data_IF_513392036609
#
_entry.id   IF_513392036609
#
_cell.length_a   1.000
_cell.length_b   1.000
_cell.length_c   1.000
_cell.angle_alpha   90.00
_cell.angle_beta   90.00
_cell.angle_gamma   90.00
#
_symmetry.space_group_name_H-M   'P 1'
#
loop_
_entity.id
_entity.type
_entity.pdbx_description
1 polymer ?
#
# COMPACT_ATOMS: atom_id res chain seq x y z
N UNK A 1 -11.27 -47.63 5.59
CA UNK A 1 -11.14 -46.70 4.37
C UNK A 1 -11.59 -45.59 5.49
N UNK A 2 -10.55 -44.66 5.21
CA UNK A 2 -10.32 -43.22 5.98
C UNK A 2 -10.42 -42.45 5.71
N UNK A 3 -11.73 -41.59 6.12
CA UNK A 3 -11.97 -40.13 5.40
C UNK A 3 -10.94 -39.38 5.84
N UNK A 4 -10.59 -38.94 4.55
CA UNK A 4 -9.84 -37.59 4.34
C UNK A 4 -10.85 -36.19 4.67
N UNK A 5 -10.63 -35.84 6.26
CA UNK A 5 -11.03 -34.39 6.72
C UNK A 5 -10.41 -33.71 5.94
N UNK A 6 -11.30 -33.45 4.63
CA UNK A 6 -10.93 -32.03 3.96
C UNK A 6 -10.96 -30.81 5.08
N UNK A 7 -9.27 -30.22 5.53
CA UNK A 7 -9.95 -29.17 6.60
C UNK A 7 -10.45 -28.04 5.68
N UNK A 8 -11.46 -27.64 6.26
CA UNK A 8 -11.98 -26.13 6.20
C UNK A 8 -10.68 -25.29 5.26
N UNK A 9 -10.35 -24.51 4.38
CA UNK A 9 -9.82 -23.59 3.83
C UNK A 9 -10.29 -22.45 4.67
N UNK A 10 -9.14 -22.21 5.64
CA UNK A 10 -9.53 -21.23 6.17
C UNK A 10 -9.29 -19.45 5.49
N UNK A 11 -10.74 -19.14 5.79
CA UNK A 11 -10.58 -18.13 5.32
C UNK A 11 -9.12 -16.86 5.29
N UNK A 12 -8.79 -16.17 4.34
CA UNK A 12 -7.10 -15.82 4.21
C UNK A 12 -7.63 -14.33 5.35
N UNK A 13 -6.55 -14.36 6.49
CA UNK A 13 -6.63 -13.15 7.20
C UNK A 13 -6.14 -11.94 6.62
N UNK A 14 -5.32 -11.79 5.82
CA UNK A 14 -4.75 -10.66 5.02
C UNK A 14 -5.12 -11.16 3.63
N UNK A 15 -5.88 -9.77 2.73
CA UNK A 15 -5.78 -9.11 1.38
C UNK A 15 -4.98 -8.42 1.04
N UNK A 16 -3.95 -8.82 0.00
CA UNK A 16 -2.74 -7.96 -0.17
C UNK A 16 -3.22 -7.31 -1.67
N UNK A 17 -3.69 -6.31 -2.06
CA UNK A 17 -3.66 -5.29 -3.27
C UNK A 17 -2.83 -4.68 -3.44
N UNK A 18 -2.77 -4.61 -4.68
CA UNK A 18 -1.57 -4.27 -5.84
C UNK A 18 -1.95 -3.56 -6.60
N UNK A 19 -2.39 -2.01 -6.55
CA UNK A 19 -2.30 -1.08 -7.75
C UNK A 19 -1.36 -1.05 -8.51
N UNK A 20 -1.54 -1.68 -10.08
CA UNK A 20 -0.82 -1.39 -10.80
C UNK A 20 -0.99 -0.53 -12.37
N UNK A 21 0.20 -0.33 -12.81
CA UNK A 21 -0.05 0.09 -14.08
C UNK A 21 1.58 -0.08 -15.10
N UNK A 22 1.52 -0.22 -16.27
CA UNK A 22 2.68 -0.21 -16.87
C UNK A 22 3.93 -1.48 -16.03
N UNK A 23 3.63 -2.76 -15.27
CA UNK A 23 4.09 -3.05 -14.43
C UNK A 23 4.18 -3.97 -14.77
N UNK A 24 4.83 -4.42 -16.18
CA UNK A 24 4.87 -5.57 -17.01
C UNK A 24 5.92 -6.51 -16.83
N UNK A 25 6.24 -8.10 -16.42
CA UNK A 25 7.62 -8.77 -16.37
C UNK A 25 7.66 -8.66 -14.36
N UNK A 26 6.92 -8.14 -13.51
CA UNK A 26 7.71 -7.54 -12.24
C UNK A 26 6.74 -8.69 -11.63
N UNK A 27 5.33 -8.61 -12.05
CA UNK A 27 4.53 -8.89 -10.91
C UNK A 27 4.96 -10.43 -10.29
N UNK A 28 5.40 -11.28 -10.81
CA UNK A 28 5.72 -12.95 -10.51
C UNK A 28 6.71 -12.80 -9.55
N UNK A 29 7.60 -11.70 -9.30
CA UNK A 29 8.48 -11.55 -8.21
C UNK A 29 7.98 -11.05 -7.19
N UNK A 30 7.23 -9.91 -7.04
CA UNK A 30 5.95 -9.92 -6.13
C UNK A 30 5.27 -10.64 -5.59
N UNK A 31 4.61 -11.48 -6.46
CA UNK A 31 3.73 -12.82 -5.73
C UNK A 31 4.22 -13.99 -5.24
N UNK A 32 6.00 -13.82 -5.24
CA UNK A 32 6.97 -15.36 -5.30
C UNK A 32 7.06 -14.31 -3.48
N UNK A 33 7.59 -13.19 -3.60
CA UNK A 33 7.67 -12.32 -2.13
C UNK A 33 7.07 -12.43 -1.33
N UNK A 34 5.46 -11.68 -1.39
CA UNK A 34 4.16 -11.85 -0.58
C UNK A 34 4.45 -13.34 0.09
N UNK A 35 4.05 -14.67 -1.08
CA UNK A 35 4.14 -16.32 -0.55
C UNK A 35 4.73 -16.33 0.51
N UNK A 36 6.36 -15.96 0.11
CA UNK A 36 7.68 -16.41 0.91
C UNK A 36 7.38 -16.07 2.39
N UNK A 37 7.17 -14.24 2.54
CA UNK A 37 6.86 -13.67 3.43
C UNK A 37 5.94 -13.88 4.35
N UNK A 38 4.09 -14.76 4.01
CA UNK A 38 3.28 -15.20 4.52
C UNK A 38 4.20 -16.83 5.05
N UNK A 39 4.51 -17.33 4.30
CA UNK A 39 5.17 -18.94 4.60
C UNK A 39 3.63 -19.61 4.98
N UNK A 40 3.53 -20.30 5.80
CA UNK A 40 2.27 -21.08 6.30
C UNK A 40 1.21 -19.84 6.60
N UNK A 41 0.58 -18.94 6.41
CA UNK A 41 -0.38 -18.30 6.90
C UNK A 41 -1.40 -17.69 5.52
N UNK A 42 -2.24 -18.13 5.36
CA UNK A 42 -2.92 -17.97 3.90
C UNK A 42 -3.04 -16.42 3.76
N UNK A 43 -2.63 -16.14 2.67
CA UNK A 43 -3.40 -14.37 1.98
C UNK A 43 -3.77 -14.74 1.00
N UNK A 44 -4.54 -13.53 0.70
CA UNK A 44 -5.33 -13.39 -0.74
C UNK A 44 -4.45 -12.78 -1.48
N UNK A 45 -4.01 -12.67 -2.65
CA UNK A 45 -3.18 -11.50 -3.41
C UNK A 45 -4.32 -11.36 -4.90
N UNK A 46 -4.96 -9.77 -4.36
CA UNK A 46 -5.48 -9.42 -5.61
C UNK A 46 -4.73 -8.01 -6.49
N UNK A 47 -4.13 -8.45 -7.69
CA UNK A 47 -3.80 -7.43 -8.69
C UNK A 47 -4.58 -6.73 -8.82
N UNK A 48 -4.71 -5.20 -9.25
CA UNK A 48 -6.11 -4.56 -10.06
C UNK A 48 -5.07 -3.71 -10.66
N UNK A 49 -5.66 -3.87 -12.49
CA UNK A 49 -4.42 -2.99 -13.76
C UNK A 49 -5.29 -2.06 -13.67
N UNK A 50 -4.82 -0.73 -13.63
CA UNK A 50 -5.52 0.16 -14.45
C UNK A 50 -5.55 0.87 -15.90
N UNK A 51 -4.98 -0.10 -16.48
CA UNK A 51 -4.87 -0.18 -18.45
C UNK A 51 -6.15 -0.56 -18.59
N UNK A 52 -6.77 -0.32 -19.84
CA UNK A 52 -7.56 -1.01 -19.69
C UNK A 52 -7.89 -2.35 -20.82
N UNK A 53 -6.46 -2.80 -21.34
CA UNK A 53 -6.47 -4.31 -21.84
C UNK A 53 -5.57 -5.03 -20.55
N UNK A 54 -5.71 -4.76 -19.27
CA UNK A 54 -4.76 -5.31 -18.43
C UNK A 54 -3.05 -6.33 -18.92
N UNK A 55 -2.64 -4.80 -19.39
CA UNK A 55 -1.20 -5.36 -19.64
C UNK A 55 -0.37 -5.43 -18.58
N UNK A 56 -0.47 -5.21 -17.58
CA UNK A 56 0.73 -5.49 -16.59
C UNK A 56 0.33 -7.23 -15.99
N UNK A 57 -1.02 -7.28 -15.74
CA UNK A 57 -1.82 -8.72 -15.23
C UNK A 57 -1.30 -9.48 -16.01
N UNK A 58 -1.53 -9.43 -17.73
CA UNK A 58 -1.83 -10.34 -18.83
C UNK A 58 -0.22 -11.51 -18.77
N UNK A 59 0.86 -10.44 -17.72
CA UNK A 59 1.90 -11.41 -17.99
C UNK A 59 2.32 -12.26 -16.89
N UNK A 60 1.31 -11.78 -15.85
CA UNK A 60 1.40 -12.80 -15.01
C UNK A 60 1.34 -14.92 -15.13
N UNK A 61 2.15 -15.47 -14.65
CA UNK A 61 2.25 -16.75 -14.79
C UNK A 61 2.01 -16.98 -13.30
N UNK A 62 1.77 -17.03 -12.09
CA UNK A 62 1.22 -17.40 -10.81
C UNK A 62 0.27 -17.50 -10.93
N UNK A 63 -0.22 -18.83 -10.03
CA UNK A 63 -1.43 -19.15 -10.67
C UNK A 63 -2.07 -19.00 -8.98
N UNK A 64 -3.49 -18.65 -8.68
CA UNK A 64 -3.73 -18.67 -7.01
C UNK A 64 -3.44 -17.14 -6.78
N UNK A 65 -4.45 -16.30 -7.25
CA UNK A 65 -4.13 -14.31 -7.61
C UNK A 65 -5.61 -14.32 -7.97
N UNK A 66 -5.93 -13.07 -7.00
CA UNK A 66 -7.34 -12.66 -8.35
C UNK A 66 -6.77 -11.36 -8.87
N UNK A 67 -6.92 -11.66 -10.42
CA UNK A 67 -6.79 -10.20 -11.77
C UNK A 67 -7.94 -9.76 -11.83
N UNK A 68 -7.85 -8.25 -11.54
CA UNK A 68 -8.58 -7.63 -11.98
C UNK A 68 -8.31 -5.98 -12.78
N UNK A 69 -9.40 -6.12 -13.66
CA UNK A 69 -9.58 -4.68 -14.35
C UNK A 69 -10.03 -3.24 -13.45
N UNK A 70 -9.41 -2.26 -13.43
CA UNK A 70 -10.39 -1.08 -13.31
C UNK A 70 -9.32 0.35 -13.42
N UNK A 71 -10.55 1.56 -13.66
CA UNK A 71 -10.11 2.51 -14.70
C UNK A 71 -9.08 3.39 -13.60
N UNK A 72 -7.80 3.85 -14.57
CA UNK A 72 -6.87 4.27 -13.96
C UNK A 72 -7.11 5.56 -12.89
N UNK A 73 -5.82 5.25 -11.97
CA UNK A 73 -6.28 5.83 -10.72
C UNK A 73 -6.03 5.11 -9.45
N UNK A 74 -4.48 5.10 -8.61
CA UNK A 74 -4.65 4.60 -7.76
C UNK A 74 -5.64 4.13 -6.68
N UNK A 75 -6.56 5.23 -6.40
CA UNK A 75 -7.50 5.09 -5.42
C UNK A 75 -8.73 4.09 -5.57
N UNK A 76 -8.94 4.33 -7.31
CA UNK A 76 -9.88 3.29 -8.00
C UNK A 76 -9.86 2.04 -8.20
N UNK A 77 -8.23 1.40 -8.39
CA UNK A 77 -7.72 0.44 -8.78
C UNK A 77 -7.89 -0.13 -6.85
N UNK A 78 -7.48 0.16 -5.65
CA UNK A 78 -7.32 0.09 -4.25
C UNK A 78 -8.73 -0.35 -4.37
N UNK A 79 -9.46 0.36 -3.82
CA UNK A 79 -10.87 0.42 -3.94
C UNK A 79 -11.68 -0.77 -4.72
N UNK A 80 -11.38 -0.76 -6.00
CA UNK A 80 -12.17 -2.04 -6.52
C UNK A 80 -11.38 -3.04 -6.13
N UNK A 81 -9.90 -3.21 -5.42
CA UNK A 81 -9.13 -4.61 -5.03
C UNK A 81 -9.73 -4.80 -3.15
N UNK A 82 -10.12 -3.60 -2.46
CA UNK A 82 -10.62 -4.09 -1.58
C UNK A 82 -12.07 -4.77 -1.36
N UNK A 83 -12.81 -4.13 -2.68
CA UNK A 83 -14.38 -4.55 -2.90
C UNK A 83 -14.15 -6.17 -3.06
N UNK A 84 -13.09 -6.99 -3.82
CA UNK A 84 -12.83 -8.11 -4.26
C UNK A 84 -12.81 -8.83 -3.13
N UNK A 85 -11.89 -8.16 -1.71
CA UNK A 85 -11.08 -8.85 -0.98
C UNK A 85 -12.18 -9.59 0.07
N UNK A 86 -11.50 -10.48 0.52
CA UNK A 86 -12.67 -11.66 1.29
C UNK A 86 -11.70 -11.98 2.51
N UNK A 87 -10.51 -11.20 2.63
CA UNK A 87 -10.03 -11.24 4.28
C UNK A 87 -10.55 -10.32 5.38
N UNK A 88 -10.21 -10.18 5.99
CA UNK A 88 -10.49 -9.78 7.43
C UNK A 88 -9.68 -8.49 7.55
N UNK A 89 -8.05 -8.32 7.17
CA UNK A 89 -7.19 -6.99 6.72
C UNK A 89 -6.97 -7.19 5.24
N UNK A 90 -7.01 -5.89 5.23
CA UNK A 90 -6.45 -4.86 4.29
C UNK A 90 -5.22 -4.70 3.99
N UNK A 91 -4.20 -5.28 3.13
CA UNK A 91 -3.26 -4.39 3.26
C UNK A 91 -2.52 -3.98 1.50
N UNK A 92 -2.72 -2.86 1.33
CA UNK A 92 -2.28 -2.10 0.07
C UNK A 92 -0.59 -1.65 -0.35
N UNK A 93 0.05 -2.83 -0.99
CA UNK A 93 1.17 -2.91 -1.15
C UNK A 93 1.67 -1.99 -2.89
N UNK A 94 2.51 -1.54 -2.86
CA UNK A 94 3.21 -0.72 -4.64
C UNK A 94 4.14 -2.34 -4.95
N UNK A 95 3.90 -2.55 -6.29
CA UNK A 95 4.44 -3.37 -6.63
C UNK A 95 5.63 -3.53 -6.79
N UNK A 96 6.58 -2.14 -6.48
CA UNK A 96 8.29 -2.06 -6.00
C UNK A 96 8.73 -2.52 -4.56
N UNK A 97 7.11 -2.61 -3.79
CA UNK A 97 7.24 -2.79 -2.37
C UNK A 97 7.79 -3.79 -1.51
N UNK A 98 8.63 -4.38 -1.07
CA UNK A 98 8.85 -5.60 -0.26
C UNK A 98 8.75 -5.65 1.10
N UNK A 99 7.73 -6.36 1.32
CA UNK A 99 6.91 -6.63 2.96
C UNK A 99 8.69 -7.30 3.94
N UNK A 100 8.75 -6.63 5.20
CA UNK A 100 9.48 -7.38 6.37
C UNK A 100 8.69 -9.09 6.67
N UNK A 101 9.73 -9.50 7.12
CA UNK A 101 9.75 -10.81 7.98
C UNK A 101 8.46 -10.74 8.80
N UNK A 102 7.21 -11.34 8.91
CA UNK A 102 6.60 -11.71 9.74
C UNK A 102 5.36 -10.84 9.66
N UNK A 103 5.20 -9.94 8.73
CA UNK A 103 4.29 -8.65 8.53
C UNK A 103 2.70 -9.11 8.69
N UNK A 104 2.30 -10.19 8.24
CA UNK A 104 1.14 -10.39 8.40
C UNK A 104 0.56 -10.86 9.43
N UNK A 105 1.30 -11.52 10.58
CA UNK A 105 1.39 -11.65 11.64
C UNK A 105 1.35 -10.31 12.67
N UNK A 106 2.14 -9.56 12.07
CA UNK A 106 2.07 -8.07 12.69
C UNK A 106 1.11 -7.20 12.63
N UNK A 107 0.68 -7.34 11.63
CA UNK A 107 -0.96 -6.68 10.89
C UNK A 107 -2.21 -7.44 11.50
N UNK A 108 -2.34 -9.07 11.88
CA UNK A 108 -3.14 -9.20 12.19
C UNK A 108 -3.33 -9.25 14.07
N UNK A 109 -1.95 -9.68 14.80
CA UNK A 109 -1.71 -8.75 16.12
C UNK A 109 -2.31 -7.37 15.92
N UNK A 110 -1.67 -6.35 15.17
CA UNK A 110 -1.95 -4.95 15.63
C UNK A 110 -3.36 -4.11 15.34
N UNK A 111 -4.15 -5.04 14.42
CA UNK A 111 -5.68 -4.77 14.01
C UNK A 111 -6.78 -5.74 14.98
N UNK A 112 -6.07 -7.21 15.34
CA UNK A 112 -7.12 -7.70 16.40
C UNK A 112 -7.24 -7.67 17.66
N UNK A 113 -6.74 -5.74 17.87
CA UNK A 113 -6.88 -5.81 19.22
C UNK A 113 -7.70 -4.05 19.45
N UNK A 114 -8.70 -4.53 18.42
CA UNK A 114 -10.06 -3.62 18.16
C UNK A 114 -9.32 -1.52 19.04
N UNK A 115 -7.98 -1.49 18.94
CA UNK A 115 -7.55 -0.17 19.14
C UNK A 115 -7.07 0.89 17.97
N UNK A 116 -7.04 -0.14 16.89
CA UNK A 116 -6.66 0.46 15.53
C UNK A 116 -7.62 -0.14 14.83
N UNK A 117 -8.02 0.70 13.99
CA UNK A 117 -8.59 0.60 12.65
C UNK A 117 -7.61 0.22 11.31
N UNK A 118 -6.03 1.19 11.61
CA UNK A 118 -5.66 1.22 10.39
C UNK A 118 -4.06 1.33 10.69
N UNK A 119 -3.33 1.26 9.81
CA UNK A 119 -1.94 1.11 10.21
C UNK A 119 -1.22 1.38 9.35
N UNK A 120 0.58 1.58 9.10
CA UNK A 120 1.61 1.95 8.07
C UNK A 120 2.62 0.88 8.84
N UNK A 121 3.80 0.99 8.04
CA UNK A 121 5.12 0.00 8.29
C UNK A 121 5.84 1.29 8.03
N UNK A 122 6.96 1.06 8.98
CA UNK A 122 8.20 2.19 8.37
C UNK A 122 9.13 2.20 7.35
N UNK A 123 9.56 2.91 6.46
CA UNK A 123 9.99 3.06 5.30
C UNK A 123 11.46 3.00 5.31
N UNK A 124 11.92 2.26 4.48
CA UNK A 124 13.73 1.81 3.93
C UNK A 124 13.37 2.35 2.23
N UNK A 125 14.63 2.37 1.77
CA UNK A 125 15.04 2.39 0.05
C UNK A 125 15.96 1.19 0.02
N UNK A 126 15.63 0.84 -0.86
CA UNK A 126 16.52 -0.49 -1.79
C UNK A 126 17.84 -0.30 -1.84
N UNK A 127 18.45 1.30 -1.23
CA UNK A 127 19.53 1.58 -1.10
C UNK A 127 20.74 1.87 0.06
N UNK A 128 21.92 1.57 -0.79
CA UNK A 128 22.97 1.95 0.55
C UNK A 128 23.96 3.26 0.46
N UNK A 129 23.04 4.39 -0.28
CA UNK A 129 23.21 5.60 -0.35
C UNK A 129 23.21 6.37 1.33
N UNK A 130 23.74 7.40 1.65
CA UNK A 130 23.93 7.96 3.04
C UNK A 130 22.21 8.45 2.85
N UNK A 131 22.48 9.44 1.86
CA UNK A 131 21.19 10.35 1.49
C UNK A 131 19.71 9.84 1.59
N UNK A 132 19.73 8.46 1.16
CA UNK A 132 18.64 7.96 0.97
C UNK A 132 17.81 7.31 2.48
N UNK A 133 19.28 6.76 3.28
CA UNK A 133 18.95 6.44 4.60
C UNK A 133 18.33 7.70 5.52
N UNK A 134 18.60 8.99 5.61
CA UNK A 134 18.29 10.09 5.98
C UNK A 134 16.88 10.41 5.43
N UNK A 135 16.79 10.44 4.14
CA UNK A 135 15.08 10.64 3.78
C UNK A 135 14.24 9.65 4.42
N UNK A 136 14.76 8.45 4.30
CA UNK A 136 13.38 7.45 4.65
C UNK A 136 14.04 7.39 6.37
N UNK A 137 15.01 8.26 7.38
CA UNK A 137 14.41 8.09 8.72
C UNK A 137 13.49 9.38 9.13
N UNK A 138 13.58 10.42 8.01
CA UNK A 138 13.20 11.78 8.35
C UNK A 138 11.55 11.02 8.11
N UNK A 139 11.34 10.62 7.02
CA UNK A 139 9.43 9.88 6.32
C UNK A 139 9.09 9.41 7.86
N UNK A 140 10.13 8.73 8.32
CA UNK A 140 9.45 7.68 9.56
C UNK A 140 8.81 8.66 10.69
N UNK A 141 10.66 9.44 11.07
CA UNK A 141 9.68 10.38 12.11
C UNK A 141 8.46 11.42 11.66
N UNK A 142 8.67 11.69 10.54
CA UNK A 142 7.89 12.59 9.79
C UNK A 142 5.84 11.65 10.32
N UNK A 143 5.96 10.58 9.71
CA UNK A 143 4.92 10.12 9.74
C UNK A 143 4.33 9.66 11.16
N UNK A 144 5.54 9.26 12.39
CA UNK A 144 4.94 9.14 13.60
C UNK A 144 4.45 10.34 14.41
N UNK A 145 5.33 11.36 13.93
CA UNK A 145 5.11 12.99 14.67
C UNK A 145 3.80 13.73 14.15
N UNK A 146 3.54 13.21 12.54
CA UNK A 146 2.32 13.56 12.04
C UNK A 146 0.66 12.33 11.96
N UNK A 147 1.15 11.54 12.42
CA UNK A 147 0.53 9.91 12.10
C UNK A 147 -0.12 10.51 11.17
N UNK A 148 0.43 10.68 9.94
CA UNK A 148 0.22 10.72 8.41
C UNK A 148 0.79 9.83 7.37
N UNK A 149 1.25 8.54 7.75
CA UNK A 149 1.99 7.72 6.73
C UNK A 149 1.77 7.67 5.62
N UNK A 150 2.56 8.11 4.19
CA UNK A 150 2.08 7.44 2.76
C UNK A 150 1.90 6.55 2.19
N UNK A 151 1.63 6.62 0.91
CA UNK A 151 1.29 4.81 1.14
C UNK A 151 2.33 3.84 0.41
N UNK A 152 3.24 4.86 0.44
CA UNK A 152 4.64 3.88 0.38
C UNK A 152 5.28 2.92 1.31
N UNK A 153 4.46 3.61 2.54
CA UNK A 153 4.60 2.97 3.50
C UNK A 153 3.90 1.27 4.27
N UNK A 154 3.57 1.10 2.85
CA UNK A 154 2.36 -0.11 3.02
C UNK A 154 1.26 -0.07 3.90
N UNK A 155 0.02 1.01 3.47
CA UNK A 155 -1.24 1.40 4.58
C UNK A 155 -1.68 -0.30 4.70
N UNK A 156 -2.53 -0.44 6.09
CA UNK A 156 -3.19 -1.95 6.54
C UNK A 156 -4.01 -1.28 7.06
N UNK A 157 -5.43 -2.06 6.95
CA UNK A 157 -6.74 -1.43 7.46
C UNK A 157 -7.62 -2.93 8.23
N UNK A 158 -8.14 -2.80 9.33
CA UNK A 158 -9.42 -3.60 9.50
C UNK A 158 -10.45 -3.18 7.80
N UNK A 159 -10.96 -4.87 7.38
CA UNK A 159 -11.35 -4.57 6.40
C UNK A 159 -13.30 -3.70 6.68
N UNK A 160 -13.95 -4.34 7.86
CA UNK A 160 -14.71 -3.13 8.45
C UNK A 160 -14.63 -1.98 8.48
N UNK A 161 -13.85 -1.56 8.91
CA UNK A 161 -13.20 -0.02 9.21
C UNK A 161 -13.16 0.85 8.11
N UNK A 162 -12.27 0.05 6.98
CA UNK A 162 -12.42 0.91 5.57
C UNK A 162 -13.48 0.72 4.71
N UNK A 163 -14.19 0.23 4.63
CA UNK A 163 -15.53 0.09 4.45
C UNK A 163 -16.45 1.17 5.07
N UNK A 164 -16.42 1.39 6.35
CA UNK A 164 -17.04 2.25 7.35
C UNK A 164 -16.29 3.73 7.35
N UNK A 165 -15.18 3.62 6.44
CA UNK A 165 -15.05 5.12 6.52
C UNK A 165 -15.08 5.47 4.96
N UNK A 166 -15.58 4.80 4.11
CA UNK A 166 -15.51 4.68 2.54
C UNK A 166 -14.55 4.34 1.84
N UNK A 167 -13.52 3.73 2.61
CA UNK A 167 -12.41 3.72 1.72
C UNK A 167 -11.82 4.90 1.21
N UNK A 168 -10.34 4.77 -0.20
CA UNK A 168 -9.86 5.98 -0.30
C UNK A 168 -10.92 7.15 -1.37
N UNK A 169 -10.88 7.98 -1.16
CA UNK A 169 -11.00 9.69 -2.19
C UNK A 169 -10.70 8.96 -3.84
N UNK A 170 -11.82 8.98 -4.39
CA UNK A 170 -11.54 9.13 -5.45
C UNK A 170 -10.98 10.26 -6.23
N UNK A 171 -9.83 10.79 -5.50
CA UNK A 171 -8.74 11.99 -6.16
C UNK A 171 -7.65 11.54 -7.08
N UNK A 172 -7.13 12.37 -7.84
CA UNK A 172 -5.85 11.48 -9.10
C UNK A 172 -4.23 11.97 -8.35
N UNK A 173 -4.47 12.28 -6.92
CA UNK A 173 -3.47 11.98 -6.12
C UNK A 173 -3.99 12.61 -4.63
N UNK A 174 -2.71 12.80 -4.23
CA UNK A 174 -2.68 12.39 -2.63
C UNK A 174 -4.32 11.57 -1.78
N UNK A 175 -4.35 10.08 -2.33
CA UNK A 175 -5.42 9.85 -1.92
C UNK A 175 -5.23 8.72 -0.15
N UNK A 176 -3.68 8.69 0.10
CA UNK A 176 -2.87 8.38 0.59
C UNK A 176 -3.05 9.51 2.29
N UNK A 177 -2.92 10.22 1.96
CA UNK A 177 -2.80 11.32 2.77
C UNK A 177 -3.83 11.75 2.94
N UNK A 178 -5.00 12.16 2.21
CA UNK A 178 -6.47 12.18 2.66
C UNK A 178 -7.07 11.02 3.36
N UNK A 179 -7.06 10.12 3.31
CA UNK A 179 -7.62 9.07 4.27
C UNK A 179 -6.48 9.13 5.46
N UNK A 180 -5.37 9.05 5.79
CA UNK A 180 -4.71 9.68 6.24
C UNK A 180 -5.32 10.53 7.78
N UNK A 181 -5.51 11.80 7.01
CA UNK A 181 -5.72 12.72 7.55
C UNK A 181 -7.61 12.71 7.98
N UNK A 182 -8.42 11.81 7.25
CA UNK A 182 -9.78 11.89 7.29
C UNK A 182 -9.79 11.06 8.92
N UNK A 183 -8.95 10.05 9.04
CA UNK A 183 -8.65 9.10 10.44
C UNK A 183 -8.61 10.01 11.66
N UNK A 184 -7.71 11.07 10.77
CA UNK A 184 -7.02 11.63 12.06
C UNK A 184 -8.21 12.84 12.53
N UNK A 185 -9.12 13.37 12.01
CA UNK A 185 -9.83 14.11 12.34
C UNK A 185 -11.03 13.34 12.75
N UNK A 186 -11.24 11.78 12.48
CA UNK A 186 -12.20 11.09 13.15
C UNK A 186 -11.60 11.07 14.88
N UNK A 187 -10.32 11.43 15.45
CA UNK A 187 -9.26 11.25 16.71
C UNK A 187 -9.30 9.61 16.77
N UNK A 188 -9.18 8.73 15.35
CA UNK A 188 -8.90 7.37 15.91
C UNK A 188 -7.43 7.31 15.77
N UNK A 189 -7.08 5.76 16.04
CA UNK A 189 -5.40 5.93 16.20
C UNK A 189 -4.72 4.98 14.72
N UNK A 190 -4.26 5.36 14.38
CA UNK A 190 -3.15 5.26 13.34
C UNK A 190 -2.03 4.13 14.09
N UNK A 191 -1.73 2.98 13.99
CA UNK A 191 -0.26 2.71 14.60
C UNK A 191 0.75 2.31 13.57
N UNK A 192 1.95 2.92 13.44
CA UNK A 192 3.18 2.66 12.78
C UNK A 192 3.79 1.68 13.40
N UNK A 193 4.10 0.18 12.82
CA UNK A 193 5.14 -0.40 12.91
C UNK A 193 6.32 -0.05 12.56
N UNK A 194 7.67 -0.31 13.35
CA UNK A 194 8.68 -0.54 13.30
C UNK A 194 9.83 -0.93 12.19
N UNK A 195 8.68 -2.06 12.21
CA UNK A 195 9.65 -3.03 11.18
C UNK A 195 9.53 -2.29 9.55
N UNK A 196 10.48 -1.94 8.63
CA UNK A 196 10.54 -1.26 7.48
C UNK A 196 9.99 -2.33 6.37
N UNK A 197 9.04 -1.75 5.45
CA UNK A 197 9.07 -2.04 4.14
C UNK A 197 10.55 -1.41 3.48
N UNK A 198 10.45 -2.06 2.47
CA UNK A 198 11.89 -1.65 1.57
C UNK A 198 10.67 -1.44 -0.25
N UNK A 199 11.10 -0.09 -0.15
CA UNK A 199 10.76 0.28 -1.49
C UNK A 199 12.00 0.92 -2.66
N UNK A 200 11.29 0.64 -3.94
CA UNK A 200 12.51 0.98 -4.82
C UNK A 200 12.87 2.94 -4.79
N UNK A 201 14.11 3.00 -4.43
CA UNK A 201 14.58 4.35 -5.03
C UNK A 201 14.90 4.74 -6.77
N UNK A 202 14.53 4.24 -7.40
CA UNK A 202 14.37 4.40 -8.75
C UNK A 202 14.42 5.57 -8.97
N UNK A 203 13.10 6.19 -8.78
CA UNK A 203 12.48 7.30 -8.87
C UNK A 203 13.46 8.45 -7.88
N UNK A 204 13.85 8.69 -7.02
CA UNK A 204 14.77 9.18 -6.44
C UNK A 204 16.48 9.32 -7.37
N UNK A 205 16.51 8.44 -7.48
CA UNK A 205 18.21 7.85 -8.46
C UNK A 205 17.50 8.82 -9.68
N UNK A 206 16.60 8.75 -10.58
CA UNK A 206 16.18 9.40 -11.75
C UNK A 206 16.30 11.14 -11.82
N UNK A 207 15.10 10.90 -10.83
CA UNK A 207 15.01 12.69 -10.76
C UNK A 207 15.73 13.30 -9.77
N UNK A 208 16.75 12.70 -8.92
CA UNK A 208 17.82 13.44 -7.76
C UNK A 208 16.71 13.47 -6.77
N UNK A 209 17.59 13.38 -5.35
CA UNK A 209 16.95 13.25 -4.22
C UNK A 209 16.76 14.36 -3.72
N UNK A 210 17.55 15.23 -3.81
CA UNK A 210 16.84 16.77 -3.07
C UNK A 210 15.46 17.10 -4.07
N UNK A 211 15.34 16.92 -5.55
CA UNK A 211 14.43 17.65 -6.33
C UNK A 211 12.97 16.68 -5.54
N UNK A 212 13.22 15.77 -5.76
CA UNK A 212 12.03 14.74 -5.35
C UNK A 212 11.62 15.04 -4.08
N UNK A 213 12.53 15.63 -3.17
CA UNK A 213 11.92 16.21 -1.77
C UNK A 213 11.34 16.70 -1.44
N UNK A 214 11.84 18.04 -2.45
CA UNK A 214 11.70 19.02 -2.27
C UNK A 214 10.10 19.55 -3.03
N UNK A 215 10.25 18.74 -3.94
CA UNK A 215 8.32 18.67 -4.62
C UNK A 215 7.54 18.21 -3.42
N UNK A 216 7.83 16.89 -3.02
CA UNK A 216 6.96 16.66 -2.51
C UNK A 216 6.28 17.06 -1.52
N UNK A 217 7.61 17.51 -0.68
CA UNK A 217 6.82 18.32 0.31
C UNK A 217 6.57 19.71 0.00
N UNK A 218 6.78 20.66 -1.27
CA UNK A 218 5.71 21.82 -1.42
C UNK A 218 4.40 20.93 -2.02
N UNK A 219 4.26 20.03 -2.88
CA UNK A 219 3.30 19.28 -2.63
C UNK A 219 2.24 19.15 -1.76
N UNK A 220 3.08 18.88 -0.58
CA UNK A 220 1.85 18.32 0.96
C UNK A 220 1.45 19.66 1.29
N UNK A 221 2.51 20.94 0.85
CA UNK A 221 1.96 22.00 2.08
C UNK A 221 0.98 22.64 1.20
N UNK A 222 1.13 22.66 -0.06
CA UNK A 222 0.05 23.31 -1.15
C UNK A 222 -1.57 22.33 -0.51
N UNK A 223 -1.27 21.44 -0.66
CA UNK A 223 -2.54 20.41 -0.11
C UNK A 223 -2.74 21.17 1.01
N UNK A 224 -1.96 21.30 1.84
CA UNK A 224 -2.80 21.42 3.56
C UNK A 224 -3.14 23.19 3.13
N UNK A 225 -2.53 23.94 2.62
CA UNK A 225 -3.00 25.40 2.14
C UNK A 225 -4.04 25.24 1.36
N UNK A 226 -5.02 24.22 1.12
CA UNK A 226 -6.27 24.02 0.40
C UNK A 226 -6.35 24.34 -0.94
N UNK A 227 -5.10 23.81 -2.18
CA UNK A 227 -5.11 23.71 -3.32
C UNK A 227 -6.00 22.37 -3.69
N UNK A 228 -6.09 22.17 -4.80
CA UNK A 228 -7.03 20.82 -4.73
C UNK A 228 -6.53 19.79 -5.54
N UNK A 229 -6.51 18.87 -5.34
CA UNK A 229 -6.19 17.14 -5.70
C UNK A 229 -5.58 17.51 -7.16
N UNK A 230 -6.93 18.21 -8.38
CA UNK A 230 -6.63 18.20 -9.46
C UNK A 230 -5.93 19.06 -10.11
N UNK A 231 -5.04 20.23 -8.89
CA UNK A 231 -4.10 21.22 -9.64
C UNK A 231 -2.82 20.69 -9.37
N UNK A 232 -2.59 20.03 -7.86
CA UNK A 232 -1.83 19.29 -7.34
C UNK A 232 -1.04 18.05 -8.09
N UNK A 233 -2.30 17.55 -9.04
CA UNK A 233 -1.66 16.91 -10.32
C UNK A 233 -1.27 16.65 -10.96
N UNK A 234 -1.71 18.19 -11.87
CA UNK A 234 -1.15 18.82 -12.84
C UNK A 234 0.01 18.93 -12.81
N UNK A 235 0.37 19.65 -11.61
CA UNK A 235 1.63 20.47 -11.15
C UNK A 235 2.88 19.28 -11.01
N UNK A 236 2.16 18.20 -10.49
CA UNK A 236 3.40 17.46 -9.84
C UNK A 236 3.56 16.26 -11.37
N UNK A 237 3.01 16.58 -11.97
CA UNK A 237 3.47 15.88 -13.63
C UNK A 237 4.53 17.15 -14.30
N UNK A 238 4.06 18.27 -14.50
CA UNK A 238 5.14 18.94 -15.34
C UNK A 238 6.74 19.54 -14.74
N UNK A 239 6.59 19.37 -13.30
CA UNK A 239 8.08 19.54 -12.46
C UNK A 239 8.84 18.29 -12.14
#
# INVERSE_FOLDING_TARGET
>A
MSRDRVRPQQSPAVSVIVPVLHEAGRLDALIDHVRQTAGAEPVEIILVDGSPDGESIGTVTRGGVTLLTAPAGRARQMNAGAAAATGDFLLFLHADTRLPAGAFRRIAETLSDGRHGAGAFDLRYDSERPSMRIIARAACLRSRLTRIPYGDQAHFFRRDYFEAIGGYADIPFLEDVEIMRRIKRRRERICILPEPVVTSARRQQQEGVLACTVRNGVVVALYYAGMSPERLARFYRRA
#
